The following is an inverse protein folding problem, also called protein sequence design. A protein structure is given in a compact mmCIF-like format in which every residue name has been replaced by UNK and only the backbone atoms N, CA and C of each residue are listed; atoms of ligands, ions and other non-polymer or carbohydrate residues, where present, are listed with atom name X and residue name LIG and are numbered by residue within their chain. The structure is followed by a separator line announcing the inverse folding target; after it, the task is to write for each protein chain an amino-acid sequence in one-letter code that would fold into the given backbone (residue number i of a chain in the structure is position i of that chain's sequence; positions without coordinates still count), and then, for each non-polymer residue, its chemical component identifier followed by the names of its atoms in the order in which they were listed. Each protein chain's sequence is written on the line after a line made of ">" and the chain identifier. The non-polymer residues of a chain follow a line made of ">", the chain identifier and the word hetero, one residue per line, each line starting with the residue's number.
data_IF_801003655664
#
_entry.id   IF_801003655664
#
_cell.length_a   1.000
_cell.length_b   1.000
_cell.length_c   1.000
_cell.angle_alpha   90.00
_cell.angle_beta   90.00
_cell.angle_gamma   90.00
#
_symmetry.space_group_name_H-M   'P 1'
#
loop_
_entity.id
_entity.type
_entity.pdbx_description
1 polymer ?
#
# COMPACT_ATOMS: atom_id res chain seq x y z
N UNK A 1 17.20 -16.15 13.30
CA UNK A 1 17.62 -14.59 13.88
C UNK A 1 16.31 -14.04 12.83
N UNK A 2 14.98 -13.74 13.15
CA UNK A 2 14.51 -12.63 12.24
C UNK A 2 14.67 -10.99 12.19
N UNK A 3 15.12 -10.99 10.98
CA UNK A 3 15.36 -9.71 10.42
C UNK A 3 13.74 -8.90 10.19
N UNK A 4 13.92 -8.29 11.60
CA UNK A 4 12.81 -6.95 11.46
C UNK A 4 13.19 -5.87 10.43
N UNK A 5 12.64 -5.64 9.32
CA UNK A 5 12.71 -4.99 8.51
C UNK A 5 11.92 -3.58 8.71
N UNK A 6 12.00 -2.79 9.44
CA UNK A 6 11.58 -1.43 9.49
C UNK A 6 10.87 -0.50 8.13
N UNK A 7 9.43 -0.31 7.99
CA UNK A 7 8.92 -0.30 6.91
C UNK A 7 8.80 1.54 6.92
N UNK A 8 9.34 2.74 5.83
CA UNK A 8 8.40 3.54 5.71
C UNK A 8 6.82 3.50 5.19
N UNK A 9 6.08 3.59 6.32
CA UNK A 9 4.86 3.43 5.89
C UNK A 9 4.04 4.94 4.97
N UNK A 10 5.01 5.98 5.33
CA UNK A 10 4.05 7.20 4.55
C UNK A 10 5.09 6.92 3.04
N UNK A 11 5.89 6.18 2.63
CA UNK A 11 6.10 6.20 1.31
C UNK A 11 5.15 4.95 0.59
N UNK A 12 4.93 3.71 1.35
CA UNK A 12 3.96 2.92 1.11
C UNK A 12 2.58 3.21 1.33
N UNK A 13 2.33 3.90 1.69
CA UNK A 13 0.68 4.98 1.72
C UNK A 13 0.75 5.42 0.17
N UNK A 14 1.74 6.29 -0.20
CA UNK A 14 1.58 7.24 -1.29
C UNK A 14 1.73 6.28 -2.11
N UNK A 15 2.26 4.84 -2.00
CA UNK A 15 2.49 4.45 -3.37
C UNK A 15 1.43 3.09 -3.64
N UNK A 16 0.49 3.06 -2.43
CA UNK A 16 -1.20 2.16 -3.02
C UNK A 16 -1.64 3.28 -3.32
N UNK A 17 -2.08 4.85 -2.88
CA UNK A 17 -2.65 6.10 -3.37
C UNK A 17 -2.35 6.08 -5.03
N UNK A 18 -1.07 5.88 -5.53
CA UNK A 18 -1.35 6.74 -6.53
C UNK A 18 -1.19 5.34 -7.44
N UNK A 19 -0.96 3.98 -7.63
CA UNK A 19 -1.53 2.72 -7.91
C UNK A 19 -2.98 2.70 -8.35
N UNK A 20 -3.83 3.21 -6.85
CA UNK A 20 -5.30 3.22 -6.76
C UNK A 20 -5.79 4.51 -7.82
N UNK A 21 -5.02 5.67 -7.79
CA UNK A 21 -5.77 6.55 -8.62
C UNK A 21 -5.47 6.18 -9.71
N UNK A 22 -4.31 5.56 -10.22
CA UNK A 22 -4.39 4.83 -11.99
C UNK A 22 -5.21 3.78 -11.86
N UNK A 23 -5.54 2.84 -11.52
CA UNK A 23 -6.62 1.42 -11.79
C UNK A 23 -8.00 2.29 -11.74
N UNK A 24 -8.22 3.39 -11.09
CA UNK A 24 -9.90 4.10 -11.30
C UNK A 24 -9.92 4.62 -12.76
N UNK A 25 -8.90 4.63 -13.35
CA UNK A 25 -9.08 5.07 -14.86
C UNK A 25 -8.85 4.22 -15.94
N UNK A 26 -8.31 3.08 -15.31
CA UNK A 26 -8.65 1.64 -16.10
C UNK A 26 -9.78 0.77 -15.86
N UNK A 27 -10.38 0.81 -14.92
CA UNK A 27 -11.66 0.18 -14.35
C UNK A 27 -11.29 -1.39 -13.90
N UNK A 28 -9.75 -1.24 -12.94
CA UNK A 28 -9.34 -2.37 -12.38
C UNK A 28 -10.34 -2.67 -11.08
N UNK A 29 -10.13 -3.83 -10.68
CA UNK A 29 -10.85 -4.06 -9.28
C UNK A 29 -10.36 -3.34 -7.72
N UNK A 30 -8.99 -3.40 -8.86
CA UNK A 30 -8.61 -2.38 -7.46
C UNK A 30 -9.35 -0.86 -7.09
N UNK A 31 -10.12 -0.39 -8.26
CA UNK A 31 -10.85 0.73 -8.15
C UNK A 31 -11.90 0.99 -7.11
N UNK A 32 -12.09 -0.21 -6.52
CA UNK A 32 -13.11 -0.09 -5.60
C UNK A 32 -12.61 0.04 -4.18
N UNK A 33 -11.15 0.16 -3.89
CA UNK A 33 -10.29 0.49 -2.88
C UNK A 33 -10.59 2.34 -2.77
N UNK A 34 -11.37 3.06 -1.80
CA UNK A 34 -11.84 4.31 -1.12
C UNK A 34 -10.38 5.01 -1.11
N UNK A 35 -9.60 5.53 -2.07
CA UNK A 35 -8.71 6.51 -1.61
C UNK A 35 -8.68 7.19 0.08
N UNK A 36 -9.58 7.89 0.24
CA UNK A 36 -9.59 8.19 1.52
C UNK A 36 -9.28 7.28 3.11
N UNK A 37 -9.82 5.59 2.81
CA UNK A 37 -9.40 4.65 3.59
C UNK A 37 -7.78 4.29 3.24
N UNK A 38 -6.90 4.69 2.22
CA UNK A 38 -5.29 4.39 2.40
C UNK A 38 -5.33 5.70 2.92
N UNK A 39 -5.45 7.09 2.68
CA UNK A 39 -4.89 8.32 3.53
C UNK A 39 -5.15 7.89 5.14
N UNK A 40 -6.15 7.42 5.75
CA UNK A 40 -6.08 7.42 6.95
C UNK A 40 -6.04 6.08 7.57
N UNK A 41 -5.65 4.90 6.31
CA UNK A 41 -5.47 3.59 7.07
C UNK A 41 -4.34 3.78 8.07
N UNK A 42 -4.60 2.72 9.51
CA UNK A 42 -2.84 2.33 9.77
C UNK A 42 -1.74 1.44 9.58
N UNK A 43 -1.04 1.56 10.06
CA UNK A 43 0.25 1.17 9.09
C UNK A 43 -0.15 -0.51 8.87
N UNK A 44 -0.37 -1.32 9.49
CA UNK A 44 -0.62 -2.56 9.80
C UNK A 44 -1.46 -3.34 8.93
N UNK A 45 -2.86 -2.19 8.53
CA UNK A 45 -3.33 -1.74 6.99
C UNK A 45 -2.98 -2.19 5.91
N UNK A 46 -2.10 -1.01 5.90
CA UNK A 46 -1.67 -0.50 4.67
C UNK A 46 -0.38 -1.76 4.10
N UNK A 47 0.15 -2.39 5.39
CA UNK A 47 0.98 -3.66 5.13
C UNK A 47 -0.27 -4.65 4.45
N UNK A 48 -0.69 -5.73 4.98
CA UNK A 48 -2.02 -6.12 4.61
C UNK A 48 -2.00 -5.79 3.60
N UNK A 49 -2.86 -4.48 2.81
CA UNK A 49 -2.73 -4.26 1.39
C UNK A 49 -1.95 -4.64 0.53
N UNK A 50 -0.66 -4.08 0.97
CA UNK A 50 0.38 -4.25 -0.30
C UNK A 50 0.12 -5.46 -0.29
N UNK A 51 0.85 -6.50 0.58
CA UNK A 51 0.90 -8.12 0.52
C UNK A 51 -0.44 -8.34 -0.43
N UNK A 52 -1.78 -8.01 -0.28
CA UNK A 52 -2.96 -8.36 -0.69
C UNK A 52 -2.37 -8.04 -2.10
N UNK A 53 -1.85 -7.10 -3.07
CA UNK A 53 -2.00 -6.41 -3.83
C UNK A 53 -0.30 -7.25 -4.46
N UNK A 54 0.18 -7.77 -3.51
CA UNK A 54 1.36 -8.73 -4.19
C UNK A 54 2.65 -7.83 -4.16
N UNK A 55 3.05 -6.61 -3.31
CA UNK A 55 3.80 -5.51 -3.44
C UNK A 55 5.09 -6.10 -2.73
N UNK A 56 5.85 -6.02 -2.99
CA UNK A 56 7.49 -6.02 -2.20
C UNK A 56 7.84 -5.01 -1.09
N UNK A 57 7.55 -5.77 0.25
CA UNK A 57 7.49 -4.50 1.42
C UNK A 57 9.21 -4.22 1.11
N UNK A 58 9.90 -4.98 1.19
CA UNK A 58 11.14 -4.39 1.13
C UNK A 58 11.90 -3.12 0.69
N UNK A 59 11.07 -2.71 -0.47
CA UNK A 59 11.04 -1.46 -1.16
C UNK A 59 10.93 -0.09 -0.20
N UNK A 60 10.33 -0.59 0.51
CA UNK A 60 10.25 0.59 1.23
C UNK A 60 10.74 0.28 2.86
N UNK A 61 11.45 -0.28 2.86
CA UNK A 61 12.77 -0.56 4.36
C UNK A 61 13.72 0.42 4.26
N UNK A 62 13.54 1.04 5.31
CA UNK A 62 14.32 2.23 5.96
C UNK A 62 15.43 1.67 7.19
#
# INVERSE_FOLDING_TARGET
>A
MSDTIHIDIERLRKALIDETGSAVFVGSPWAIVDVAALESAAAEELIREAQKRGYDLRRFSC
#
